data_IF_343079220416
#
_entry.id   IF_343079220416
#
_cell.length_a   1.000
_cell.length_b   1.000
_cell.length_c   1.000
_cell.angle_alpha   90.00
_cell.angle_beta   90.00
_cell.angle_gamma   90.00
#
_symmetry.space_group_name_H-M   'P 1'
#
loop_
_entity.id
_entity.type
_entity.pdbx_description
1 polymer ?
#
# COMPACT_ATOMS: atom_id res chain seq x y z
N UNK A 1 -18.24 -15.35 -17.67
CA UNK A 1 -17.60 -15.46 -16.80
C UNK A 1 -16.12 -13.77 -16.88
N UNK A 2 -16.63 -13.02 -18.08
CA UNK A 2 -15.97 -11.50 -17.95
C UNK A 2 -17.39 -10.46 -17.24
N UNK A 3 -18.26 -11.03 -16.43
CA UNK A 3 -19.22 -10.29 -15.75
C UNK A 3 -18.61 -9.33 -14.60
N UNK A 4 -17.91 -10.28 -13.81
CA UNK A 4 -17.54 -9.86 -12.62
C UNK A 4 -15.68 -9.72 -13.16
N UNK A 5 -15.35 -8.14 -13.36
CA UNK A 5 -13.86 -7.59 -13.44
C UNK A 5 -13.12 -7.72 -12.37
N UNK A 6 -13.98 -7.88 -10.80
CA UNK A 6 -12.88 -7.93 -9.53
C UNK A 6 -12.56 -9.48 -9.66
N UNK A 7 -12.82 -10.42 -10.50
CA UNK A 7 -12.40 -11.66 -10.06
C UNK A 7 -10.85 -11.94 -10.82
N UNK A 8 -10.56 -10.75 -12.07
CA UNK A 8 -8.99 -11.06 -12.69
C UNK A 8 -8.56 -10.15 -11.61
N UNK A 9 -9.01 -9.36 -10.83
CA UNK A 9 -8.02 -8.68 -9.83
C UNK A 9 -7.67 -9.12 -8.73
N UNK A 10 -8.66 -10.23 -8.30
CA UNK A 10 -7.96 -11.28 -7.45
C UNK A 10 -7.47 -12.28 -7.44
N UNK A 11 -7.55 -12.49 -8.54
CA UNK A 11 -6.63 -13.78 -9.20
C UNK A 11 -5.47 -12.65 -9.38
N UNK A 12 -5.01 -11.99 -10.23
CA UNK A 12 -3.88 -11.01 -10.37
C UNK A 12 -2.90 -10.55 -8.77
N UNK A 13 -4.14 -10.02 -7.95
CA UNK A 13 -3.66 -9.97 -6.70
C UNK A 13 -2.81 -11.37 -5.92
N UNK A 14 -3.87 -12.31 -5.64
CA UNK A 14 -2.65 -12.99 -5.05
C UNK A 14 -1.98 -13.81 -5.46
N UNK A 15 -1.88 -13.73 -7.28
CA UNK A 15 -0.39 -14.64 -7.85
C UNK A 15 0.72 -12.92 -7.66
N UNK A 16 0.19 -11.89 -8.18
CA UNK A 16 1.43 -10.75 -7.51
C UNK A 16 2.27 -10.92 -5.69
N UNK A 17 1.12 -11.13 -4.99
CA UNK A 17 1.08 -11.41 -3.36
C UNK A 17 1.88 -12.45 -2.69
N UNK A 18 1.66 -13.88 -3.72
CA UNK A 18 2.31 -15.13 -3.66
C UNK A 18 3.84 -15.25 -4.76
N UNK A 19 4.17 -13.83 -5.63
CA UNK A 19 5.78 -14.15 -6.21
C UNK A 19 5.41 -14.65 -7.32
N UNK A 20 4.72 -14.98 -7.90
CA UNK A 20 4.41 -15.15 -9.69
C UNK A 20 4.63 -14.10 -10.73
N UNK A 21 5.51 -15.35 -11.54
CA UNK A 21 6.25 -14.59 -12.44
C UNK A 21 5.31 -13.30 -12.87
N UNK A 22 5.85 -12.27 -14.04
CA UNK A 22 5.07 -11.29 -14.02
C UNK A 22 4.77 -11.36 -15.42
N UNK A 23 5.43 -12.56 -16.71
CA UNK A 23 5.26 -12.78 -17.77
C UNK A 23 3.47 -13.66 -17.43
N UNK A 24 3.44 -14.26 -16.23
CA UNK A 24 2.17 -15.53 -16.25
C UNK A 24 1.02 -14.23 -15.74
N UNK A 25 1.10 -13.52 -14.84
CA UNK A 25 0.21 -12.66 -14.20
C UNK A 25 -0.33 -11.15 -15.67
N UNK A 26 0.43 -11.06 -16.09
CA UNK A 26 0.90 -9.90 -17.36
C UNK A 26 -0.36 -10.09 -18.39
N UNK A 27 -0.60 -11.72 -18.82
CA UNK A 27 -1.90 -11.95 -19.66
C UNK A 27 -3.00 -12.16 -19.12
N UNK A 28 -2.86 -12.33 -17.72
CA UNK A 28 -4.04 -12.64 -17.25
C UNK A 28 -5.12 -11.00 -16.11
N UNK A 29 -4.38 -10.12 -16.64
CA UNK A 29 -4.56 -9.01 -16.71
C UNK A 29 -5.23 -7.99 -18.28
N UNK A 30 -4.49 -8.52 -19.11
CA UNK A 30 -4.49 -7.82 -20.87
C UNK A 30 -5.72 -7.82 -21.35
N UNK A 31 -6.17 -9.64 -21.32
CA UNK A 31 -7.24 -10.19 -21.82
C UNK A 31 -8.41 -10.06 -21.78
N UNK A 32 -8.65 -9.84 -20.02
CA UNK A 32 -9.77 -9.11 -19.54
C UNK A 32 -9.84 -7.18 -19.83
N UNK A 33 -9.03 -6.75 -19.54
CA UNK A 33 -8.55 -5.25 -19.81
C UNK A 33 -9.15 -5.04 -21.40
N UNK A 34 -8.78 -5.76 -22.02
CA UNK A 34 -9.16 -5.51 -23.46
C UNK A 34 -10.95 -5.72 -23.73
N UNK A 35 -11.16 -6.75 -23.40
CA UNK A 35 -12.73 -7.23 -23.34
C UNK A 35 -13.44 -6.14 -22.89
N UNK A 36 -12.94 -5.65 -21.94
CA UNK A 36 -13.77 -5.01 -21.08
C UNK A 36 -13.57 -3.65 -21.73
N UNK A 37 -12.56 -2.75 -22.33
CA UNK A 37 -12.17 -1.78 -23.14
C UNK A 37 -13.67 -1.63 -24.47
N UNK A 38 -14.01 -2.70 -24.81
CA UNK A 38 -14.29 -3.09 -26.17
C UNK A 38 -15.79 -2.74 -25.67
N UNK A 39 -16.48 -3.59 -24.58
CA UNK A 39 -17.94 -3.53 -23.87
C UNK A 39 -17.88 -1.69 -23.33
N UNK A 40 -18.72 -1.33 -24.04
CA UNK A 40 -19.30 0.03 -23.80
C UNK A 40 -19.94 0.09 -22.27
N UNK A 41 -19.96 -0.76 -21.30
CA UNK A 41 -20.26 -1.19 -20.03
C UNK A 41 -19.83 -1.12 -18.93
N UNK A 42 -18.43 -1.50 -18.79
CA UNK A 42 -17.46 -1.33 -17.65
C UNK A 42 -16.54 -1.18 -17.17
N UNK A 43 -16.80 0.82 -17.33
CA UNK A 43 -15.54 1.62 -17.26
C UNK A 43 -14.33 0.96 -16.48
N UNK A 44 -15.13 0.54 -15.03
CA UNK A 44 -14.32 0.09 -13.56
C UNK A 44 -13.56 -0.83 -13.73
N UNK A 45 -14.17 -1.66 -14.78
CA UNK A 45 -13.66 -3.43 -14.66
C UNK A 45 -12.32 -2.79 -15.49
N UNK A 46 -11.96 -2.25 -15.75
CA UNK A 46 -10.58 -1.51 -16.87
C UNK A 46 -9.56 -1.11 -15.47
N UNK A 47 -10.43 -0.29 -14.93
CA UNK A 47 -9.77 0.56 -13.62
C UNK A 47 -9.26 -0.54 -12.54
N UNK A 48 -9.77 -1.72 -12.38
CA UNK A 48 -9.30 -3.45 -11.51
C UNK A 48 -8.04 -3.65 -12.35
N UNK A 49 -8.07 -3.54 -13.57
CA UNK A 49 -6.93 -4.15 -14.01
C UNK A 49 -6.05 -3.35 -14.27
N UNK A 50 -6.35 -2.14 -14.15
CA UNK A 50 -5.36 -0.97 -14.60
C UNK A 50 -4.72 -1.53 -12.72
N UNK A 51 -4.65 -1.40 -11.98
CA UNK A 51 -4.71 -1.60 -10.29
C UNK A 51 -3.91 -3.03 -9.68
N UNK A 52 -4.28 -3.60 -10.98
CA UNK A 52 -3.29 -4.90 -11.37
C UNK A 52 -2.10 -4.74 -11.87
N UNK A 53 -1.96 -3.90 -13.08
CA UNK A 53 -0.45 -3.28 -13.60
C UNK A 53 -0.02 -2.82 -12.50
N UNK A 54 -0.58 -1.75 -11.73
CA UNK A 54 -0.08 -0.82 -10.84
C UNK A 54 1.00 -1.42 -9.84
N UNK A 55 0.02 -2.55 -9.50
CA UNK A 55 0.68 -3.36 -8.23
C UNK A 55 1.90 -4.25 -8.94
N UNK A 56 1.90 -4.95 -10.12
CA UNK A 56 2.97 -5.28 -11.12
C UNK A 56 3.88 -4.42 -11.08
N UNK A 57 4.16 -3.36 -11.55
CA UNK A 57 5.06 -2.08 -11.90
C UNK A 57 5.61 -1.92 -10.62
N UNK A 58 5.02 -1.85 -9.32
CA UNK A 58 5.52 -1.84 -8.26
C UNK A 58 6.44 -3.01 -7.91
N UNK A 59 6.36 -4.48 -8.07
CA UNK A 59 6.96 -5.51 -7.59
C UNK A 59 8.02 -5.19 -8.72
N UNK A 60 8.31 -4.68 -9.87
CA UNK A 60 8.93 -4.85 -10.82
C UNK A 60 10.07 -3.73 -10.46
N UNK A 61 9.40 -3.09 -9.75
CA UNK A 61 10.82 -2.17 -9.42
C UNK A 61 10.01 0.16 -10.13
N UNK A 62 9.37 -0.70 -10.96
CA UNK A 62 9.24 0.61 -11.83
C UNK A 62 7.90 1.75 -11.05
N UNK A 63 8.65 2.21 -9.99
CA UNK A 63 8.12 3.15 -9.07
C UNK A 63 6.95 4.60 -9.76
N UNK A 64 7.61 5.19 -10.67
CA UNK A 64 7.05 6.20 -11.54
C UNK A 64 5.85 5.78 -12.22
N UNK A 65 6.20 4.49 -12.78
CA UNK A 65 4.68 3.80 -13.21
C UNK A 65 3.80 3.69 -12.76
N UNK A 66 3.95 2.69 -11.86
CA UNK A 66 3.40 2.42 -10.50
C UNK A 66 2.51 3.62 -10.21
N UNK A 67 3.05 4.69 -9.56
CA UNK A 67 2.27 5.93 -9.03
C UNK A 67 1.00 6.71 -9.95
N UNK A 68 2.07 6.82 -11.14
CA UNK A 68 1.26 7.29 -12.38
C UNK A 68 -0.07 6.41 -12.24
N UNK A 69 -0.12 5.18 -12.65
CA UNK A 69 -1.23 4.36 -12.73
C UNK A 69 -2.36 4.49 -11.42
N UNK A 70 -1.57 4.18 -10.06
CA UNK A 70 -2.10 4.39 -8.92
C UNK A 70 -3.60 5.49 -8.82
N UNK A 71 -2.06 6.71 -9.12
CA UNK A 71 -3.15 8.00 -9.39
C UNK A 71 -4.11 8.11 -10.36
N UNK A 72 -4.23 7.38 -11.46
CA UNK A 72 -5.36 7.52 -12.43
C UNK A 72 -6.60 6.49 -11.97
N UNK A 73 -6.04 5.77 -11.33
CA UNK A 73 -6.96 4.35 -10.49
C UNK A 73 -8.08 5.25 -9.52
N UNK A 74 -7.15 6.04 -8.49
CA UNK A 74 -7.78 6.62 -7.73
C UNK A 74 -8.72 7.75 -8.32
N UNK A 75 -8.57 8.50 -9.30
CA UNK A 75 -9.64 9.28 -9.73
C UNK A 75 -10.71 8.72 -10.50
N UNK A 76 -11.01 7.35 -11.15
CA UNK A 76 -11.65 6.44 -11.52
C UNK A 76 -12.76 5.77 -10.80
N UNK A 77 -11.89 5.53 -9.31
CA UNK A 77 -12.54 4.82 -8.17
C UNK A 77 -13.47 6.08 -7.67
N UNK A 78 -12.92 7.05 -7.59
CA UNK A 78 -13.64 8.17 -6.47
C UNK A 78 -15.10 7.96 -6.92
N UNK A 79 -15.99 8.09 -5.39
CA UNK A 79 -17.47 7.80 -5.37
C UNK A 79 -18.19 6.23 -6.50
N UNK A 80 -16.91 5.57 -7.12
CA UNK A 80 -17.67 4.22 -6.92
C UNK A 80 -17.33 2.70 -6.95
N UNK A 81 -16.18 2.95 -5.79
CA UNK A 81 -15.71 1.74 -5.06
C UNK A 81 -14.58 2.40 -4.03
N UNK A 82 -15.11 2.21 -2.84
CA UNK A 82 -14.20 2.74 -1.85
C UNK A 82 -13.32 1.64 -1.15
N UNK A 83 -13.31 0.19 -1.83
CA UNK A 83 -12.57 -0.66 -1.99
C UNK A 83 -11.06 -0.27 -2.81
N UNK A 84 -11.14 0.19 -4.15
CA UNK A 84 -10.63 0.99 -4.90
C UNK A 84 -9.78 1.68 -3.95
N UNK A 85 -10.02 2.69 -4.05
CA UNK A 85 -9.56 3.81 -3.37
C UNK A 85 -9.18 3.74 -2.28
N UNK A 86 -9.50 2.56 -1.27
CA UNK A 86 -8.55 2.71 -0.20
C UNK A 86 -7.55 1.62 -0.48
N UNK A 87 -7.29 0.70 -1.30
CA UNK A 87 -6.37 -0.36 -1.93
C UNK A 87 -4.78 0.40 -3.11
N UNK A 88 -5.34 1.70 -3.59
CA UNK A 88 -4.66 2.92 -4.03
C UNK A 88 -4.05 3.72 -3.42
N UNK A 89 -4.59 4.19 -2.25
CA UNK A 89 -4.15 4.85 -0.87
C UNK A 89 -3.12 4.31 0.15
N UNK A 90 -3.51 3.04 0.17
CA UNK A 90 -2.63 1.92 0.87
C UNK A 90 -1.22 2.15 -0.05
N UNK A 91 -1.08 1.65 -1.23
CA UNK A 91 -0.47 1.47 -2.31
C UNK A 91 0.37 2.62 -1.89
N UNK A 92 0.22 3.86 -2.72
CA UNK A 92 0.43 4.95 -2.62
C UNK A 92 1.25 5.76 -0.86
N UNK A 93 0.57 4.87 0.32
CA UNK A 93 1.67 5.28 1.14
C UNK A 93 2.19 4.80 1.96
N UNK A 94 2.07 3.27 0.83
CA UNK A 94 3.26 2.45 1.36
C UNK A 94 4.32 2.74 0.69
N UNK A 95 4.69 3.81 -0.80
CA UNK A 95 5.67 4.06 -1.85
C UNK A 95 6.57 4.75 -0.56
N UNK A 96 7.38 4.31 0.00
CA UNK A 96 8.66 4.44 0.63
C UNK A 96 9.98 4.47 -0.19
N UNK A 97 10.48 5.22 -1.03
CA UNK A 97 11.33 5.12 -2.18
C UNK A 97 12.21 6.76 -2.03
N UNK A 98 13.63 6.57 -2.11
CA UNK A 98 14.51 7.77 -2.01
C UNK A 98 14.03 8.60 -3.46
N UNK A 99 13.02 8.31 -4.49
CA UNK A 99 12.82 9.06 -5.98
C UNK A 99 11.64 10.16 -5.15
N UNK A 100 10.91 9.98 -3.95
CA UNK A 100 9.59 10.80 -3.69
C UNK A 100 9.96 11.81 -2.61
N UNK A 101 9.85 12.87 -2.58
CA UNK A 101 10.20 14.25 -1.40
C UNK A 101 9.86 13.59 -0.09
N UNK A 102 9.80 14.05 0.92
CA UNK A 102 9.20 13.94 2.26
C UNK A 102 7.84 14.31 2.32
N UNK A 103 7.37 15.31 2.16
CA UNK A 103 6.46 16.14 1.57
C UNK A 103 5.41 15.50 1.51
N UNK A 104 6.17 14.56 -0.33
CA UNK A 104 4.71 13.95 -0.85
C UNK A 104 4.42 12.43 -0.33
N UNK A 105 5.40 11.72 0.21
CA UNK A 105 5.33 10.62 0.73
C UNK A 105 4.69 10.93 2.03
N UNK A 106 4.69 11.61 3.11
CA UNK A 106 3.44 12.38 4.10
C UNK A 106 2.55 12.26 3.64
N UNK A 107 2.50 13.14 2.49
CA UNK A 107 0.73 13.44 2.03
C UNK A 107 0.09 12.16 1.92
N UNK A 108 0.72 11.45 1.05
CA UNK A 108 -0.29 9.96 0.90
C UNK A 108 -0.71 9.66 2.10
N UNK A 109 0.47 8.98 3.08
CA UNK A 109 -0.03 8.93 4.45
C UNK A 109 -1.10 9.27 4.87
N UNK A 110 -1.05 10.23 5.47
CA UNK A 110 -1.89 11.25 5.79
C UNK A 110 -3.33 11.17 5.31
N UNK A 111 -3.85 11.33 3.99
CA UNK A 111 -4.40 10.76 2.56
C UNK A 111 -5.20 9.85 3.36
N UNK A 112 -4.38 8.68 3.07
CA UNK A 112 -4.98 7.26 3.44
C UNK A 112 -5.34 6.78 4.79
N UNK A 113 -4.59 7.55 5.83
CA UNK A 113 -5.00 7.88 6.89
C UNK A 113 -6.61 8.29 7.39
N UNK A 114 -6.85 9.48 6.64
CA UNK A 114 -7.77 10.42 6.99
C UNK A 114 -8.85 9.52 6.13
N UNK A 115 -8.68 9.11 5.29
CA UNK A 115 -9.85 8.30 4.05
C UNK A 115 -10.17 6.96 4.92
N UNK A 116 -9.33 5.61 6.04
CA UNK A 116 -9.49 4.86 6.46
C UNK A 116 -10.16 5.40 7.57
N UNK A 117 -10.35 6.66 8.41
CA UNK A 117 -10.74 6.77 9.38
C UNK A 117 -12.46 7.20 9.04
N UNK A 118 -12.54 8.12 8.15
CA UNK A 118 -13.54 8.43 7.31
C UNK A 118 -14.74 7.13 6.80
N UNK A 119 -13.78 6.15 6.59
CA UNK A 119 -15.22 4.65 6.14
C UNK A 119 -14.83 3.67 7.19
N UNK A 120 -14.59 3.69 8.23
CA UNK A 120 -14.04 3.33 9.51
C UNK A 120 -13.42 2.24 9.24
N UNK A 121 -12.60 1.77 8.63
CA UNK A 121 -11.68 0.53 8.09
C UNK A 121 -10.86 0.78 8.84
N UNK A 122 -10.36 -0.68 10.57
CA UNK A 122 -9.62 -0.32 11.79
C UNK A 122 -8.30 -0.69 11.32
N UNK A 123 -8.16 -1.79 9.84
CA UNK A 123 -7.00 -2.09 9.48
C UNK A 123 -6.12 -1.32 8.81
N UNK A 124 -6.39 -0.60 8.10
CA UNK A 124 -5.92 0.92 7.18
C UNK A 124 -5.53 1.94 8.35
N UNK A 125 -6.54 2.01 9.20
CA UNK A 125 -6.44 3.71 10.11
C UNK A 125 -4.88 3.12 10.88
N UNK A 126 -4.83 1.40 11.27
CA UNK A 126 -3.47 0.99 12.08
C UNK A 126 -2.28 1.41 10.78
N UNK A 127 -2.51 0.28 9.92
CA UNK A 127 -1.82 0.74 8.78
C UNK A 127 -1.04 1.80 8.15
N UNK A 128 -2.15 3.28 8.45
CA UNK A 128 -1.68 4.08 7.84
C UNK A 128 -0.60 4.97 9.11
N UNK A 129 -0.57 4.29 10.13
CA UNK A 129 0.05 5.11 11.39
C UNK A 129 1.40 4.18 11.15
N UNK A 130 1.67 2.85 10.70
CA UNK A 130 2.66 1.97 10.82
C UNK A 130 3.46 2.97 9.51
N UNK A 131 2.62 3.16 8.49
CA UNK A 131 3.57 3.94 7.03
C UNK A 131 4.16 5.22 7.56
N UNK A 132 3.22 6.18 8.54
CA UNK A 132 4.03 7.31 9.00
C UNK A 132 4.90 6.95 9.95
N UNK A 133 5.22 6.14 10.57
CA UNK A 133 6.22 5.95 11.60
C UNK A 133 6.98 5.36 10.35
N UNK A 134 7.23 4.81 9.88
CA UNK A 134 8.43 4.17 8.67
C UNK A 134 8.92 5.30 8.25
N UNK A 135 8.02 6.19 7.78
CA UNK A 135 8.63 7.86 7.04
C UNK A 135 9.41 8.60 8.05
N UNK A 136 8.68 8.76 9.49
CA UNK A 136 9.64 9.68 10.30
C UNK A 136 11.12 8.70 10.97
N UNK A 137 10.47 7.69 10.84
CA UNK A 137 12.08 6.73 10.72
C UNK A 137 13.67 7.09 10.04
N UNK A 138 12.80 7.05 8.74
CA UNK A 138 13.59 7.06 7.69
C UNK A 138 14.41 8.85 7.48
N UNK A 139 13.54 9.39 8.15
CA UNK A 139 14.22 11.03 8.38
C UNK A 139 14.75 11.37 9.49
N UNK A 140 14.44 10.28 10.33
CA UNK A 140 15.64 10.43 11.58
C UNK A 140 14.48 11.22 13.12
N UNK A 141 13.19 11.15 12.80
CA UNK A 141 12.79 11.25 13.98
C UNK A 141 11.76 10.00 14.76
N UNK A 142 13.01 9.67 15.55
CA UNK A 142 12.64 8.25 16.12
C UNK A 142 11.83 7.67 17.32
N UNK A 143 11.49 9.31 17.88
CA UNK A 143 10.86 9.41 18.72
C UNK A 143 9.25 9.63 18.42
N UNK A 144 8.69 10.21 17.48
CA UNK A 144 7.57 10.12 16.76
C UNK A 144 7.37 9.23 15.95
N UNK A 145 8.38 7.91 15.62
CA UNK A 145 8.56 6.99 14.68
C UNK A 145 7.53 5.74 15.70
N UNK A 146 8.52 5.78 16.60
CA UNK A 146 7.97 5.11 18.45
C UNK A 146 6.82 5.32 18.60
N UNK A 147 6.24 6.17 18.53
CA UNK A 147 5.29 6.83 19.34
C UNK A 147 3.97 6.08 18.38
N UNK A 148 4.25 6.14 16.84
CA UNK A 148 3.38 5.98 15.84
C UNK A 148 3.27 4.35 15.79
N UNK A 149 4.15 3.44 15.86
CA UNK A 149 4.61 2.12 15.71
C UNK A 149 4.00 1.64 16.86
N UNK A 150 4.09 2.27 17.74
CA UNK A 150 2.89 1.54 19.39
C UNK A 150 1.38 1.58 19.42
N UNK A 151 1.06 3.28 18.70
CA UNK A 151 -0.20 2.63 18.85
C UNK A 151 -0.64 1.94 17.73
N UNK A 152 0.34 1.37 15.99
CA UNK A 152 0.21 0.93 15.45
C UNK A 152 -0.12 -0.46 16.33
N UNK A 153 0.65 -0.90 16.77
CA UNK A 153 1.21 -2.13 17.26
C UNK A 153 -0.02 -3.11 18.26
N UNK A 154 -0.33 -1.59 19.45
CA UNK A 154 -1.73 -1.84 19.84
C UNK A 154 -3.10 -2.09 19.14
N UNK A 155 -3.80 -1.46 18.13
CA UNK A 155 -4.52 -1.59 17.59
C UNK A 155 -4.49 -3.29 16.72
N UNK A 156 -3.14 -3.58 15.97
CA UNK A 156 -3.30 -5.00 15.16
C UNK A 156 -2.98 -5.57 16.23
N UNK A 157 -2.95 -5.61 17.11
CA UNK A 157 -2.89 -7.03 18.68
C UNK A 157 -4.69 -6.96 18.87
N UNK A 158 -4.79 -6.03 19.49
CA UNK A 158 -6.59 -5.95 19.17
C UNK A 158 -7.39 -6.56 18.61
N UNK A 159 -7.08 -6.43 17.25
CA UNK A 159 -7.32 -7.01 15.89
C UNK A 159 -6.94 -8.15 15.49
N UNK A 160 -5.92 -8.92 16.33
CA UNK A 160 -5.01 -10.18 16.03
C UNK A 160 -4.39 -10.40 14.27
N UNK A 161 -4.04 -8.81 13.46
CA UNK A 161 -3.26 -8.76 12.79
C UNK A 161 -2.09 -9.27 12.58
N UNK A 162 -1.64 -10.11 12.84
CA UNK A 162 -0.28 -10.69 13.13
C UNK A 162 0.93 -10.57 11.74
N UNK A 163 0.95 -10.38 11.02
CA UNK A 163 1.72 -9.82 10.09
C UNK A 163 1.94 -8.64 10.24
N UNK A 164 1.20 -7.53 10.50
CA UNK A 164 1.31 -6.15 10.93
C UNK A 164 1.78 -5.99 12.38
N UNK A 165 1.43 -6.37 13.16
CA UNK A 165 2.08 -6.40 14.66
C UNK A 165 3.52 -6.89 14.45
N UNK A 166 3.66 -7.74 14.14
CA UNK A 166 5.49 -8.51 14.06
C UNK A 166 6.39 -6.96 12.87
N UNK A 167 5.54 -6.95 11.63
CA UNK A 167 6.64 -5.33 11.48
C UNK A 167 6.67 -4.35 12.19
N UNK A 168 5.19 -4.02 13.16
CA UNK A 168 5.57 -2.88 14.53
C UNK A 168 6.77 -3.01 15.21
N UNK A 169 6.73 -4.43 15.44
CA UNK A 169 7.60 -5.15 16.88
C UNK A 169 9.15 -5.18 16.32
N UNK A 170 9.62 -5.29 14.85
CA UNK A 170 10.07 -5.32 14.83
C UNK A 170 11.41 -3.99 14.09
N UNK A 171 10.84 -3.01 13.73
CA UNK A 171 10.60 -1.34 13.99
C UNK A 171 11.01 -0.75 15.24
N UNK A 172 9.94 -1.45 16.31
CA UNK A 172 10.53 -0.87 17.52
C UNK A 172 11.19 -1.09 17.75
N UNK A 173 11.89 -2.26 17.59
CA UNK A 173 13.17 -3.03 18.16
C UNK A 173 14.72 -2.53 17.20
N UNK A 174 14.60 -2.20 16.08
CA UNK A 174 15.35 -1.52 15.11
C UNK A 174 15.79 0.03 16.06
N UNK A 175 14.84 0.20 16.25
CA UNK A 175 15.17 1.84 16.92
C UNK A 175 15.91 1.66 18.17
N UNK A 176 15.66 0.42 19.19
CA UNK A 176 16.04 0.39 20.61
C UNK A 176 17.81 -0.12 20.38
N UNK A 177 17.74 -0.76 19.68
CA UNK A 177 19.38 -1.45 19.24
C UNK A 177 19.97 -0.29 18.40
N UNK A 178 19.66 0.63 17.83
CA UNK A 178 20.68 1.65 17.44
C UNK A 178 20.70 2.57 18.74
N UNK A 179 19.83 2.81 19.16
CA UNK A 179 20.44 3.38 20.83
C UNK A 179 21.16 3.01 21.54
N UNK A 180 21.25 1.80 21.67
CA UNK A 180 22.00 0.51 22.50
C UNK A 180 23.51 1.18 22.16
N UNK A 181 23.83 0.75 20.67
CA UNK A 181 24.96 0.71 20.24
C UNK A 181 25.64 2.12 20.54
N UNK A 182 24.45 3.54 20.01
CA UNK A 182 25.40 5.10 20.05
C UNK A 182 25.46 5.36 21.33
N UNK A 183 25.22 4.38 22.66
CA UNK A 183 25.38 4.03 24.37
C UNK A 183 26.75 3.36 24.34
N UNK A 184 27.47 2.94 23.52
CA UNK A 184 28.75 2.26 23.54
C UNK A 184 29.77 3.20 23.36
N UNK A 185 30.79 3.51 24.08
CA UNK A 185 31.90 4.32 24.09
C UNK A 185 32.82 3.77 22.84
N UNK A 186 33.21 4.48 22.19
CA UNK A 186 34.62 3.60 20.54
C UNK A 186 35.34 2.56 21.48
N UNK A 187 35.69 1.75 20.93
CA UNK A 187 36.70 1.28 21.31
C UNK A 187 38.18 1.49 21.23
#
# INVERSE_FOLDING_TARGET
MYQNPSIWWNIAYMDIETGVASEVIRPNLEIPKHHLSTSLAYPIGVSFCDMGFAALFLRDGELAAAKALFMECLLKFNYVSEEGVTYCLERMASLDSGMFSLEETLRWAWIYFAHSRRVKERVGTAHSLRCLGQIFLKHGDEETALSLFRVALEEFSVMGVHRWRADCMMRIAEIFEHHADVGKPPL
#
